data_IF_381713177160
#
_entry.id   IF_381713177160
#
_cell.length_a   1.000
_cell.length_b   1.000
_cell.length_c   1.000
_cell.angle_alpha   90.00
_cell.angle_beta   90.00
_cell.angle_gamma   90.00
#
_symmetry.space_group_name_H-M   'P 1'
#
loop_
_entity.id
_entity.type
_entity.pdbx_description
1 polymer ?
#
# COMPACT_ATOMS: atom_id res chain seq x y z
N UNK A 1 28.29 -7.53 -57.10
CA UNK A 1 28.02 -8.63 -56.82
C UNK A 1 26.74 -8.09 -55.62
N UNK A 2 25.53 -8.76 -55.80
CA UNK A 2 24.35 -8.18 -55.24
C UNK A 2 24.40 -9.03 -53.79
N UNK A 3 24.63 -7.93 -52.57
CA UNK A 3 23.92 -8.64 -51.40
C UNK A 3 22.61 -8.52 -50.68
N UNK A 4 22.04 -9.83 -51.23
CA UNK A 4 20.54 -9.84 -50.49
C UNK A 4 20.91 -9.90 -48.80
N UNK A 5 20.22 -8.79 -47.90
CA UNK A 5 20.39 -9.32 -46.60
C UNK A 5 18.97 -9.45 -46.75
N UNK A 6 18.68 -10.80 -45.92
CA UNK A 6 17.61 -11.26 -45.72
C UNK A 6 17.05 -11.03 -44.54
N UNK A 7 16.05 -9.62 -44.02
CA UNK A 7 15.18 -9.68 -43.15
C UNK A 7 14.61 -11.06 -42.35
N UNK A 8 14.85 -11.31 -41.40
CA UNK A 8 14.39 -12.42 -40.70
C UNK A 8 13.09 -11.85 -40.47
N UNK A 9 11.98 -11.55 -40.60
CA UNK A 9 10.64 -11.72 -40.17
C UNK A 9 10.58 -12.66 -38.98
N UNK A 10 10.55 -12.46 -37.66
CA UNK A 10 10.37 -12.97 -36.56
C UNK A 10 8.80 -12.92 -36.59
N UNK A 11 7.97 -14.03 -37.40
CA UNK A 11 6.47 -14.15 -37.37
C UNK A 11 6.35 -14.71 -35.94
N UNK A 12 6.36 -13.94 -34.71
CA UNK A 12 5.75 -14.47 -33.66
C UNK A 12 4.18 -14.99 -33.69
N UNK A 13 3.99 -16.00 -33.57
CA UNK A 13 3.02 -16.54 -33.59
C UNK A 13 1.84 -16.06 -32.85
N UNK A 14 0.68 -15.25 -34.06
CA UNK A 14 -0.13 -14.52 -33.69
C UNK A 14 -1.15 -15.92 -32.57
N UNK A 15 -1.56 -15.02 -31.25
CA UNK A 15 -2.08 -16.55 -30.97
C UNK A 15 -3.50 -16.39 -31.22
N UNK A 16 -4.59 -17.87 -31.47
CA UNK A 16 -5.17 -17.73 -31.98
C UNK A 16 -6.70 -17.32 -30.72
N UNK A 17 -7.90 -16.88 -31.22
CA UNK A 17 -9.39 -16.32 -30.47
C UNK A 17 -8.65 -17.63 -29.88
N UNK A 18 -9.13 -18.93 -30.17
CA UNK A 18 -9.60 -20.16 -29.30
C UNK A 18 -8.79 -20.46 -28.08
N UNK A 19 -6.87 -20.11 -28.46
CA UNK A 19 -5.98 -20.27 -27.44
C UNK A 19 -6.13 -19.32 -26.55
N UNK A 20 -6.84 -18.01 -26.60
CA UNK A 20 -7.40 -16.93 -25.47
C UNK A 20 -8.69 -17.59 -24.98
N UNK A 21 -9.51 -17.97 -25.19
CA UNK A 21 -10.75 -18.65 -24.93
C UNK A 21 -10.08 -19.74 -23.76
N UNK A 22 -9.78 -20.75 -24.59
CA UNK A 22 -9.22 -21.46 -22.98
C UNK A 22 -7.98 -21.53 -22.03
N UNK A 23 -7.31 -20.30 -22.37
CA UNK A 23 -6.75 -19.83 -21.37
C UNK A 23 -7.54 -18.75 -20.41
N UNK A 24 -8.51 -18.22 -20.50
CA UNK A 24 -9.48 -17.38 -19.92
C UNK A 24 -10.31 -18.19 -19.30
N UNK A 25 -10.71 -19.55 -19.93
CA UNK A 25 -11.19 -20.76 -19.33
C UNK A 25 -10.55 -20.97 -17.45
N UNK A 26 -9.21 -21.13 -17.75
CA UNK A 26 -8.60 -22.06 -17.01
C UNK A 26 -7.90 -20.99 -15.85
N UNK A 27 -8.39 -19.02 -16.44
CA UNK A 27 -8.05 -18.50 -15.18
C UNK A 27 -9.17 -18.26 -14.71
N UNK A 28 -10.49 -18.20 -15.11
CA UNK A 28 -11.46 -18.21 -14.73
C UNK A 28 -11.83 -18.86 -13.14
N UNK A 29 -11.26 -20.29 -13.89
CA UNK A 29 -11.73 -21.61 -12.82
C UNK A 29 -10.90 -21.88 -11.80
N UNK A 30 -9.78 -21.03 -12.08
CA UNK A 30 -8.25 -21.46 -11.01
C UNK A 30 -7.93 -20.71 -10.16
N UNK A 31 -8.08 -19.01 -10.42
CA UNK A 31 -6.96 -17.78 -10.01
C UNK A 31 -8.14 -16.98 -10.06
N UNK A 32 -8.93 -16.38 -10.51
CA UNK A 32 -9.97 -15.27 -10.38
C UNK A 32 -11.50 -15.91 -9.33
N UNK A 33 -10.69 -16.01 -8.38
CA UNK A 33 -11.90 -16.54 -7.53
C UNK A 33 -11.49 -16.10 -5.88
N UNK A 34 -12.08 -15.88 -5.39
CA UNK A 34 -13.98 -15.46 -5.11
C UNK A 34 -13.60 -14.09 -6.21
N UNK A 35 -15.00 -14.11 -6.97
CA UNK A 35 -15.45 -13.33 -7.58
C UNK A 35 -16.81 -12.93 -7.40
N UNK A 36 -17.34 -11.02 -7.27
CA UNK A 36 -18.56 -10.68 -7.05
C UNK A 36 -19.33 -11.07 -8.66
N UNK A 37 -18.76 -11.56 -9.69
CA UNK A 37 -18.90 -12.03 -11.44
C UNK A 37 -19.57 -12.90 -11.26
N UNK A 38 -20.80 -13.78 -11.83
CA UNK A 38 -20.56 -14.92 -12.28
C UNK A 38 -19.68 -15.26 -13.37
N UNK A 39 -19.62 -16.46 -13.34
CA UNK A 39 -18.73 -17.25 -14.20
C UNK A 39 -19.10 -16.86 -15.67
N UNK A 40 -19.88 -16.89 -15.90
CA UNK A 40 -20.17 -16.42 -17.43
C UNK A 40 -19.90 -15.19 -17.31
N UNK A 41 -20.18 -13.98 -16.27
CA UNK A 41 -20.23 -12.93 -16.50
C UNK A 41 -18.51 -12.68 -17.21
N UNK A 42 -17.78 -13.09 -15.74
CA UNK A 42 -16.32 -13.38 -15.69
C UNK A 42 -15.65 -14.04 -17.41
N UNK A 43 -16.54 -14.76 -18.26
CA UNK A 43 -16.25 -15.11 -19.38
C UNK A 43 -16.46 -14.44 -20.46
N UNK A 44 -18.04 -13.45 -20.13
CA UNK A 44 -17.92 -12.30 -21.21
C UNK A 44 -17.02 -11.04 -21.14
N UNK A 45 -16.43 -10.87 -20.06
CA UNK A 45 -15.54 -9.63 -19.90
C UNK A 45 -13.97 -10.34 -19.95
N UNK A 46 -13.47 -11.83 -19.99
CA UNK A 46 -12.13 -11.96 -20.90
C UNK A 46 -12.24 -11.76 -22.30
N UNK A 47 -13.68 -12.60 -22.79
CA UNK A 47 -14.31 -12.61 -24.61
C UNK A 47 -14.07 -11.40 -24.72
N UNK A 48 -14.14 -9.88 -24.20
CA UNK A 48 -14.26 -8.53 -23.91
C UNK A 48 -12.12 -8.38 -24.63
N UNK A 49 -11.87 -8.23 -23.83
CA UNK A 49 -10.38 -8.36 -23.44
C UNK A 49 -9.72 -9.04 -24.18
N UNK A 50 -10.02 -10.74 -25.18
CA UNK A 50 -9.54 -10.86 -26.36
C UNK A 50 -9.85 -9.97 -27.28
N UNK A 51 -10.85 -9.71 -27.81
CA UNK A 51 -11.13 -8.66 -28.93
C UNK A 51 -10.77 -7.53 -29.02
N UNK A 52 -10.68 -6.54 -28.13
CA UNK A 52 -10.17 -5.63 -27.62
C UNK A 52 -8.44 -5.57 -27.34
N UNK A 53 -7.55 -6.91 -27.40
CA UNK A 53 -6.06 -6.52 -27.85
C UNK A 53 -6.17 -7.45 -29.30
N UNK A 54 -6.84 -7.54 -29.88
CA UNK A 54 -6.55 -8.27 -31.35
C UNK A 54 -5.49 -7.03 -31.96
N UNK A 55 -5.89 -5.45 -32.15
CA UNK A 55 -4.55 -5.12 -32.81
C UNK A 55 -3.11 -4.90 -32.25
N UNK A 56 -2.63 -4.94 -31.10
CA UNK A 56 -2.09 -5.12 -29.82
C UNK A 56 -1.21 -6.47 -29.96
N UNK A 57 -1.61 -7.44 -30.43
CA UNK A 57 -1.38 -8.57 -30.09
C UNK A 57 0.31 -8.91 -30.73
N UNK A 58 1.25 -9.21 -29.52
CA UNK A 58 2.45 -9.81 -29.78
C UNK A 58 3.29 -7.95 -29.41
N UNK A 59 3.13 -7.44 -29.14
CA UNK A 59 3.24 -5.82 -28.40
C UNK A 59 4.16 -6.19 -26.90
N UNK A 60 4.54 -5.69 -26.68
CA UNK A 60 5.40 -5.66 -24.91
C UNK A 60 4.93 -4.49 -24.19
N UNK A 61 4.43 -4.40 -23.37
CA UNK A 61 4.15 -3.44 -22.32
C UNK A 61 5.37 -3.53 -20.90
N UNK A 62 5.40 -2.05 -20.97
CA UNK A 62 6.96 -2.03 -19.49
C UNK A 62 5.66 -1.30 -17.98
N UNK A 63 6.17 -1.87 -17.37
CA UNK A 63 5.26 -1.84 -15.77
C UNK A 63 6.59 -2.01 -15.27
N UNK A 64 5.94 -1.16 -13.67
CA UNK A 64 7.14 -1.03 -12.69
C UNK A 64 6.12 -0.62 -11.51
N UNK A 65 6.32 -1.46 -10.13
CA UNK A 65 5.72 -1.07 -9.18
C UNK A 65 6.45 -1.16 -8.11
N UNK A 66 6.18 -0.67 -6.87
CA UNK A 66 7.11 -1.33 -5.69
C UNK A 66 6.82 -2.62 -5.14
N UNK A 67 7.63 -3.23 -4.44
CA UNK A 67 8.18 -4.51 -3.90
C UNK A 67 7.25 -5.00 -2.77
N UNK A 68 5.81 -5.35 -3.23
CA UNK A 68 5.07 -5.85 -2.31
C UNK A 68 4.32 -7.18 -2.32
N UNK A 69 3.44 -7.35 -1.94
CA UNK A 69 2.58 -8.75 -2.16
C UNK A 69 1.68 -8.86 -3.08
N UNK A 70 1.42 -7.51 -3.26
CA UNK A 70 0.31 -7.11 -3.77
C UNK A 70 0.79 -7.10 -5.36
N UNK A 71 1.76 -6.68 -5.45
CA UNK A 71 2.54 -6.51 -6.62
C UNK A 71 3.70 -7.97 -6.75
N UNK A 72 4.33 -8.27 -6.33
CA UNK A 72 4.54 -9.79 -6.89
C UNK A 72 3.39 -10.37 -7.10
N UNK A 73 1.99 -10.48 -7.38
CA UNK A 73 1.16 -10.95 -7.41
C UNK A 73 0.61 -10.98 -8.86
N UNK A 74 0.52 -9.70 -8.72
CA UNK A 74 0.28 -9.13 -10.02
C UNK A 74 1.29 -9.53 -11.24
N UNK A 75 2.64 -8.60 -10.76
CA UNK A 75 3.84 -9.07 -11.87
C UNK A 75 4.05 -10.61 -12.15
N UNK A 76 3.78 -11.69 -11.17
CA UNK A 76 4.03 -13.00 -11.60
C UNK A 76 2.90 -14.04 -11.90
N UNK A 77 1.74 -13.77 -11.71
CA UNK A 77 0.34 -13.96 -11.90
C UNK A 77 -0.45 -12.94 -12.48
N UNK A 78 -1.10 -11.89 -12.13
CA UNK A 78 -1.79 -11.26 -13.38
C UNK A 78 -1.27 -10.96 -14.92
N UNK A 79 0.21 -10.66 -14.75
CA UNK A 79 0.56 -10.65 -16.14
C UNK A 79 1.40 -11.69 -16.94
N UNK A 80 1.22 -12.71 -16.04
CA UNK A 80 0.95 -13.95 -17.08
C UNK A 80 -0.31 -14.37 -17.79
N UNK A 81 -1.24 -13.94 -16.58
CA UNK A 81 -2.80 -13.76 -17.29
C UNK A 81 -3.17 -13.72 -18.18
N UNK A 82 -2.99 -12.38 -18.22
CA UNK A 82 -3.18 -11.21 -19.48
C UNK A 82 -2.38 -11.76 -20.83
N UNK A 83 -1.57 -12.04 -20.41
CA UNK A 83 -0.36 -12.48 -21.82
C UNK A 83 -1.08 -13.43 -22.27
N UNK A 84 -1.81 -14.39 -21.18
CA UNK A 84 -2.04 -15.80 -21.84
C UNK A 84 -3.48 -15.25 -22.69
N UNK A 85 -4.10 -14.35 -22.07
CA UNK A 85 -5.45 -14.37 -22.52
C UNK A 85 -5.33 -13.45 -23.64
N UNK A 86 -4.42 -12.41 -23.77
CA UNK A 86 -4.89 -11.20 -24.91
C UNK A 86 -3.19 -11.39 -26.09
N UNK A 87 -2.51 -12.01 -25.61
CA UNK A 87 -1.18 -12.04 -26.37
C UNK A 87 -0.20 -10.83 -26.57
N UNK A 88 -0.85 -10.20 -25.32
CA UNK A 88 0.02 -8.71 -25.05
C UNK A 88 1.23 -8.90 -24.00
N UNK A 89 2.41 -8.84 -24.48
CA UNK A 89 3.44 -9.52 -22.97
C UNK A 89 3.32 -8.32 -21.97
N UNK A 90 3.25 -8.58 -20.72
CA UNK A 90 3.75 -7.35 -19.78
C UNK A 90 5.14 -7.92 -18.86
N UNK A 91 5.73 -6.88 -19.73
CA UNK A 91 6.70 -7.04 -18.21
C UNK A 91 6.93 -6.26 -17.10
N UNK A 92 6.47 -6.76 -16.01
CA UNK A 92 6.38 -6.35 -15.05
C UNK A 92 7.34 -6.09 -13.86
N UNK A 93 8.36 -4.86 -13.88
CA UNK A 93 9.41 -4.84 -12.85
C UNK A 93 9.07 -4.55 -11.08
N UNK A 94 9.69 -4.83 -9.99
CA UNK A 94 9.67 -4.33 -9.01
C UNK A 94 10.82 -3.90 -9.02
N UNK A 95 10.70 -2.96 -8.08
CA UNK A 95 11.74 -1.68 -7.24
C UNK A 95 11.06 -1.78 -5.86
N UNK A 96 12.17 -1.12 -5.07
CA UNK A 96 12.14 -0.62 -3.60
C UNK A 96 11.16 0.59 -4.17
N UNK A 97 10.39 1.30 -3.15
CA UNK A 97 9.54 2.14 -3.33
C UNK A 97 10.60 3.81 -3.57
N UNK A 98 11.48 3.84 -2.78
CA UNK A 98 12.01 5.21 -3.13
C UNK A 98 13.32 4.68 -5.00
N UNK A 99 13.56 3.51 -5.05
CA UNK A 99 13.54 3.65 -6.82
C UNK A 99 12.91 3.69 -7.77
N UNK A 100 11.23 3.92 -7.91
CA UNK A 100 10.62 4.04 -8.09
C UNK A 100 10.10 5.71 -8.34
N UNK A 101 10.25 6.46 -7.27
CA UNK A 101 10.43 7.38 -6.84
C UNK A 101 11.38 8.26 -7.93
N UNK A 102 12.68 7.93 -7.74
CA UNK A 102 13.26 7.89 -8.49
C UNK A 102 13.71 7.95 -9.99
N UNK A 103 12.71 7.26 -9.85
CA UNK A 103 12.65 6.60 -12.13
C UNK A 103 11.67 7.26 -12.39
N UNK A 104 10.26 7.50 -11.39
CA UNK A 104 9.31 8.31 -12.14
C UNK A 104 9.94 10.22 -12.31
N UNK A 105 10.93 10.59 -11.28
CA UNK A 105 11.48 12.38 -11.64
C UNK A 105 12.35 11.75 -12.66
N UNK A 106 13.10 10.80 -12.80
CA UNK A 106 14.28 10.67 -13.86
C UNK A 106 13.32 10.98 -15.50
N UNK A 107 12.39 10.16 -15.73
CA UNK A 107 12.07 10.59 -16.70
C UNK A 107 10.61 11.55 -16.66
N UNK A 108 10.26 12.37 -16.05
CA UNK A 108 9.71 13.69 -15.91
C UNK A 108 10.29 14.52 -16.33
N UNK A 109 12.21 14.46 -15.68
CA UNK A 109 12.78 15.41 -16.19
C UNK A 109 13.61 15.37 -17.51
N UNK A 110 13.96 14.06 -17.68
CA UNK A 110 14.67 13.74 -18.98
C UNK A 110 13.56 13.58 -20.46
N UNK A 111 11.94 13.51 -19.98
CA UNK A 111 11.70 13.27 -21.28
C UNK A 111 12.22 12.17 -21.85
N UNK A 112 12.69 11.21 -21.27
CA UNK A 112 12.54 9.81 -22.06
C UNK A 112 11.67 8.99 -21.26
N UNK A 113 10.92 7.67 -22.17
CA UNK A 113 10.39 6.89 -21.78
C UNK A 113 10.91 5.71 -20.95
N UNK A 114 10.98 5.30 -19.97
CA UNK A 114 11.19 4.03 -19.50
C UNK A 114 10.60 3.50 -18.87
N UNK A 115 9.34 3.60 -18.79
CA UNK A 115 8.08 2.75 -18.83
C UNK A 115 6.83 2.72 -19.23
N UNK A 116 6.16 1.91 -19.81
CA UNK A 116 4.35 2.48 -20.23
C UNK A 116 3.45 3.21 -19.32
N UNK A 117 3.87 2.13 -18.42
CA UNK A 117 2.81 2.11 -17.24
C UNK A 117 3.67 2.21 -15.50
N UNK A 118 3.03 2.59 -14.79
CA UNK A 118 3.62 2.84 -13.28
C UNK A 118 2.00 2.71 -11.95
N UNK A 119 2.65 1.78 -11.24
CA UNK A 119 1.80 1.80 -9.75
C UNK A 119 2.44 2.37 -9.28
N UNK A 120 2.20 3.87 -8.53
CA UNK A 120 3.10 4.36 -7.66
C UNK A 120 1.53 4.99 -6.85
N UNK A 121 1.82 5.73 -5.97
CA UNK A 121 1.04 6.59 -4.57
C UNK A 121 0.65 7.22 -5.34
N UNK A 122 -0.79 7.45 -4.55
CA UNK A 122 -1.42 8.73 -4.68
C UNK A 122 -1.24 10.14 -4.42
N UNK A 123 -0.14 9.94 -3.39
CA UNK A 123 0.12 11.63 -3.00
C UNK A 123 1.25 12.04 -3.84
N UNK A 124 1.35 11.00 -5.19
CA UNK A 124 1.16 11.89 -6.44
C UNK A 124 0.61 12.40 -7.37
N UNK A 125 -0.98 12.52 -7.08
CA UNK A 125 -2.20 13.10 -7.51
C UNK A 125 -1.75 14.57 -7.84
N UNK A 126 -1.16 15.71 -7.17
CA UNK A 126 -0.89 16.25 -7.66
C UNK A 126 0.60 17.09 -7.97
N UNK A 127 1.17 16.30 -8.21
CA UNK A 127 1.82 16.23 -9.23
C UNK A 127 1.68 15.68 -10.48
N UNK A 128 0.68 14.62 -10.79
CA UNK A 128 0.00 14.29 -11.83
C UNK A 128 -0.62 15.19 -12.80
N UNK A 129 -1.02 15.87 -11.80
CA UNK A 129 -2.30 16.93 -12.61
C UNK A 129 -1.51 18.92 -12.69
N UNK A 130 -0.34 18.98 -12.37
CA UNK A 130 0.38 19.79 -12.77
C UNK A 130 1.25 19.71 -13.38
N UNK A 131 2.49 18.22 -13.57
CA UNK A 131 3.24 18.75 -14.81
C UNK A 131 2.40 18.01 -15.62
N UNK A 132 1.48 17.61 -15.97
CA UNK A 132 0.89 17.31 -17.73
C UNK A 132 1.56 16.31 -18.25
N UNK A 133 2.36 15.76 -17.44
CA UNK A 133 3.10 14.40 -18.21
C UNK A 133 2.67 13.17 -17.30
N UNK A 134 1.24 12.59 -17.12
CA UNK A 134 0.61 11.75 -16.69
C UNK A 134 -0.17 11.64 -17.92
N UNK A 135 -1.03 10.58 -18.45
CA UNK A 135 -2.13 11.02 -19.41
C UNK A 135 -3.55 11.09 -18.31
N UNK A 136 -4.56 11.97 -18.26
CA UNK A 136 -5.85 11.73 -17.89
C UNK A 136 -6.61 10.72 -18.20
N UNK A 137 -6.79 9.70 -17.18
CA UNK A 137 -7.80 8.30 -17.71
C UNK A 137 -8.77 8.73 -18.11
N UNK A 138 -9.69 9.68 -17.39
CA UNK A 138 -11.02 10.99 -17.54
C UNK A 138 -11.39 10.56 -19.06
N UNK A 139 -10.12 11.17 -19.53
CA UNK A 139 -9.72 11.52 -21.14
C UNK A 139 -9.56 10.50 -22.15
N UNK A 140 -8.55 9.72 -21.53
CA UNK A 140 -8.56 8.94 -22.25
C UNK A 140 -9.73 7.46 -22.43
N UNK A 141 -10.38 7.20 -21.48
CA UNK A 141 -11.63 6.68 -21.45
C UNK A 141 -12.75 7.24 -22.26
N UNK A 142 -12.74 8.87 -22.37
CA UNK A 142 -14.02 8.89 -23.28
C UNK A 142 -12.95 9.25 -24.71
N UNK A 143 -11.81 9.56 -24.56
CA UNK A 143 -11.50 10.23 -25.94
C UNK A 143 -10.73 9.17 -26.70
N UNK A 144 -9.42 9.05 -27.08
CA UNK A 144 -8.54 8.06 -27.94
C UNK A 144 -8.87 6.35 -26.91
N UNK A 145 -8.90 6.47 -25.86
CA UNK A 145 -8.57 5.25 -25.04
C UNK A 145 -10.49 4.62 -25.43
N UNK A 146 -11.09 5.35 -25.78
CA UNK A 146 -12.80 4.35 -26.04
C UNK A 146 -12.83 3.40 -26.49
N UNK A 147 -12.07 2.97 -27.60
CA UNK A 147 -12.38 1.98 -28.05
C UNK A 147 -11.62 0.87 -27.19
N UNK A 148 -10.87 0.63 -25.98
CA UNK A 148 -9.89 -0.21 -24.96
C UNK A 148 -10.81 0.11 -23.79
N UNK A 149 -12.02 0.81 -23.80
CA UNK A 149 -12.42 1.07 -22.08
C UNK A 149 -13.32 0.13 -22.10
N UNK A 150 -12.93 -0.86 -21.08
CA UNK A 150 -13.41 -1.88 -20.83
C UNK A 150 -15.16 -1.66 -20.28
N UNK A 151 -15.87 -2.21 -20.92
CA UNK A 151 -17.30 -1.56 -20.84
C UNK A 151 -18.10 -1.85 -19.36
N UNK A 152 -17.49 -2.75 -18.80
CA UNK A 152 -17.66 -3.36 -17.33
C UNK A 152 -16.61 -2.45 -16.24
N UNK A 153 -16.26 -1.66 -16.49
CA UNK A 153 -14.90 -1.15 -15.92
C UNK A 153 -15.99 0.04 -14.71
N UNK A 154 -16.32 -0.42 -13.60
CA UNK A 154 -17.15 0.65 -12.78
C UNK A 154 -16.48 1.05 -11.71
N UNK A 155 -16.35 2.72 -12.35
CA UNK A 155 -15.73 3.31 -11.49
C UNK A 155 -16.22 4.05 -9.80
N UNK A 156 -17.64 3.68 -10.03
CA UNK A 156 -18.12 3.92 -8.72
C UNK A 156 -17.85 3.00 -7.75
N UNK A 157 -17.40 1.82 -8.08
CA UNK A 157 -16.82 0.58 -7.31
C UNK A 157 -15.21 0.36 -6.18
N UNK A 158 -14.89 2.09 -7.12
CA UNK A 158 -13.46 1.81 -6.34
C UNK A 158 -13.70 2.73 -5.35
N UNK A 159 -13.39 1.73 -4.44
CA UNK A 159 -12.92 2.98 -2.62
C UNK A 159 -11.97 3.54 -3.02
N UNK A 160 -11.85 5.42 -2.74
CA UNK A 160 -10.79 6.30 -2.40
C UNK A 160 -10.78 6.61 -3.98
N UNK A 161 -11.46 6.60 -5.03
CA UNK A 161 -11.30 7.20 -6.36
C UNK A 161 -11.10 8.71 -6.46
N UNK A 162 -11.59 9.53 -5.03
CA UNK A 162 -10.98 10.78 -4.95
C UNK A 162 -9.65 11.56 -4.84
N UNK A 163 -9.11 10.24 -3.94
CA UNK A 163 -7.70 10.18 -4.19
C UNK A 163 -6.84 10.56 -5.04
N UNK A 164 -7.46 9.75 -5.75
CA UNK A 164 -6.98 9.64 -7.68
C UNK A 164 -7.23 10.68 -8.45
N UNK A 165 -8.21 11.50 -8.27
CA UNK A 165 -8.75 12.57 -8.82
C UNK A 165 -8.04 14.10 -9.05
N UNK A 166 -7.81 14.86 -9.70
CA UNK A 166 -7.24 15.78 -9.45
C UNK A 166 -7.86 17.26 -9.41
N UNK A 167 -7.59 18.21 -8.53
CA UNK A 167 -8.28 19.29 -8.57
C UNK A 167 -9.21 19.83 -9.69
N UNK A 168 -8.58 19.53 -10.83
CA UNK A 168 -9.14 19.89 -12.01
C UNK A 168 -10.31 18.80 -12.74
N UNK A 169 -10.74 18.02 -11.69
CA UNK A 169 -11.68 17.10 -11.67
C UNK A 169 -11.30 15.65 -12.45
N UNK A 170 -10.45 15.55 -13.03
CA UNK A 170 -9.74 14.26 -13.38
C UNK A 170 -9.41 13.47 -13.04
N UNK A 171 -9.60 12.06 -13.33
CA UNK A 171 -9.03 10.98 -13.00
C UNK A 171 -8.04 10.64 -13.76
N UNK A 172 -6.44 10.48 -12.98
CA UNK A 172 -4.99 9.91 -13.09
C UNK A 172 -4.46 8.69 -12.56
N UNK A 173 -5.50 7.75 -11.90
CA UNK A 173 -4.70 7.06 -11.29
C UNK A 173 -6.00 5.63 -10.94
N UNK A 174 -6.07 4.47 -11.28
CA UNK A 174 -6.84 3.46 -10.82
C UNK A 174 -6.21 3.22 -9.36
N UNK A 175 -7.22 2.71 -8.40
CA UNK A 175 -6.48 2.59 -7.34
C UNK A 175 -6.47 0.95 -7.24
N UNK A 176 -5.35 0.50 -7.26
CA UNK A 176 -5.31 -1.34 -7.01
C UNK A 176 -5.05 -1.98 -5.81
N UNK A 177 -4.37 -0.68 -4.24
CA UNK A 177 -4.42 -1.29 -3.52
C UNK A 177 -5.07 -0.22 -2.85
N UNK A 178 -4.84 -0.62 -0.96
CA UNK A 178 -4.98 0.04 0.32
C UNK A 178 -4.23 0.06 1.20
N UNK A 179 -3.74 0.90 1.83
CA UNK A 179 -2.93 1.23 2.94
C UNK A 179 -3.66 1.84 4.30
N UNK A 180 -5.42 0.90 4.53
CA UNK A 180 -5.75 1.63 5.87
C UNK A 180 -4.72 1.20 7.26
N UNK A 181 -4.56 2.38 7.62
CA UNK A 181 -3.64 2.61 8.86
C UNK A 181 -4.99 2.20 9.79
N UNK A 182 -4.32 1.11 10.54
CA UNK A 182 -4.94 0.71 11.80
C UNK A 182 -4.36 0.20 13.23
N UNK A 183 -4.90 0.11 14.04
CA UNK A 183 -3.88 -0.66 14.91
C UNK A 183 -4.38 -1.76 15.60
N UNK A 184 -3.04 -2.93 15.23
CA UNK A 184 -3.08 -3.96 15.26
C UNK A 184 -2.34 -4.65 16.52
N UNK A 185 -3.19 -5.79 17.44
CA UNK A 185 -3.04 -6.09 18.70
C UNK A 185 -2.99 -7.72 18.67
N UNK A 186 -2.25 -7.91 19.45
CA UNK A 186 -2.58 -9.92 20.18
C UNK A 186 -3.77 -9.91 21.15
N UNK A 187 -5.14 -10.24 20.65
CA UNK A 187 -5.85 -10.74 21.06
C UNK A 187 -6.05 -11.68 21.94
N UNK A 188 -5.35 -12.50 21.62
CA UNK A 188 -4.82 -13.75 22.58
C UNK A 188 -4.38 -13.68 23.92
N UNK A 189 -3.36 -12.47 23.88
CA UNK A 189 -2.42 -11.89 25.01
C UNK A 189 -3.53 -11.01 25.66
N UNK A 190 -4.29 -9.67 25.28
CA UNK A 190 -5.58 -9.01 25.81
C UNK A 190 -6.63 -9.81 26.43
N UNK A 191 -6.76 -10.94 25.77
CA UNK A 191 -7.81 -11.61 26.77
C UNK A 191 -7.51 -12.91 27.90
N UNK A 192 -5.88 -12.76 27.57
CA UNK A 192 -5.50 -13.75 28.72
C UNK A 192 -5.91 -13.40 30.45
N UNK A 193 -6.70 -14.23 31.11
CA UNK A 193 -7.02 -13.68 32.47
C UNK A 193 -5.96 -13.73 33.18
N UNK A 194 -4.74 -13.63 33.58
CA UNK A 194 -3.58 -13.18 33.87
C UNK A 194 -2.85 -12.18 33.63
N UNK A 195 -2.95 -12.28 32.31
CA UNK A 195 -2.55 -10.53 31.80
C UNK A 195 -3.25 -9.29 31.86
N UNK A 196 -4.73 -9.69 31.93
CA UNK A 196 -6.06 -8.77 32.30
C UNK A 196 -5.85 -8.37 33.63
N UNK A 197 -5.51 -9.19 34.73
CA UNK A 197 -5.73 -8.71 36.36
C UNK A 197 -4.30 -8.27 36.38
N UNK A 198 -2.79 -8.28 35.97
CA UNK A 198 -1.69 -8.08 36.05
C UNK A 198 -1.83 -6.59 35.44
N UNK A 199 -2.02 -6.70 34.67
CA UNK A 199 -2.38 -5.42 34.19
C UNK A 199 -3.50 -4.27 34.58
N UNK A 200 -4.47 -4.64 35.29
CA UNK A 200 -5.56 -3.88 35.78
C UNK A 200 -4.51 -3.57 37.46
N UNK A 201 -4.13 -4.44 38.31
CA UNK A 201 -3.72 -4.46 38.98
C UNK A 201 -2.57 -2.66 39.25
N UNK A 202 -1.53 -3.36 38.38
CA UNK A 202 -0.64 -2.25 38.23
C UNK A 202 -1.14 -0.74 37.64
N UNK A 203 -2.07 -0.66 36.66
CA UNK A 203 -2.27 0.65 36.15
C UNK A 203 -4.03 1.18 35.98
N UNK A 204 -4.60 0.23 36.70
CA UNK A 204 -5.81 0.66 37.88
C UNK A 204 -7.18 1.06 36.54
N UNK A 205 -7.15 -0.01 35.23
CA UNK A 205 -8.35 -0.13 34.43
C UNK A 205 -7.74 -1.06 33.79
N UNK A 206 -8.87 -1.61 32.51
CA UNK A 206 -8.98 -2.92 32.38
C UNK A 206 -7.70 -3.16 30.87
N UNK A 207 -7.34 -4.09 30.57
CA UNK A 207 -6.31 -4.14 29.64
C UNK A 207 -7.68 -4.36 28.64
N UNK A 208 -6.97 -3.41 27.54
CA UNK A 208 -7.59 -3.35 25.94
C UNK A 208 -6.99 -2.85 25.03
N UNK A 209 -8.11 -2.19 23.63
CA UNK A 209 -7.78 -1.32 22.63
C UNK A 209 -7.63 -0.43 23.34
N UNK A 210 -5.92 0.23 23.50
CA UNK A 210 -5.86 2.19 23.81
C UNK A 210 -6.94 2.84 23.13
N UNK A 211 -7.10 3.46 23.91
CA UNK A 211 -8.42 4.90 23.29
C UNK A 211 -7.63 6.29 23.66
N UNK A 212 -5.92 6.35 24.00
CA UNK A 212 -5.11 7.33 23.87
C UNK A 212 -3.54 6.53 23.74
N UNK A 213 -2.80 7.85 23.46
CA UNK A 213 -1.21 7.27 23.54
C UNK A 213 -1.01 6.73 25.37
N UNK A 214 -1.12 7.76 26.13
CA UNK A 214 -0.74 6.78 27.48
C UNK A 214 -1.41 5.83 27.76
N UNK A 215 -2.32 4.94 27.09
CA UNK A 215 -3.18 3.97 27.58
C UNK A 215 -1.72 2.96 26.22
N UNK A 216 -1.79 3.31 25.33
CA UNK A 216 -0.67 2.79 23.77
C UNK A 216 0.43 2.23 24.97
N UNK A 217 1.29 3.33 25.73
CA UNK A 217 2.73 3.63 26.02
C UNK A 217 2.21 2.46 27.48
N UNK A 218 1.63 2.64 28.46
CA UNK A 218 1.17 1.97 29.43
C UNK A 218 1.10 0.32 28.89
N UNK A 219 0.38 -0.32 27.71
CA UNK A 219 0.43 -1.26 27.32
C UNK A 219 1.69 -1.76 26.81
N UNK A 220 1.89 -1.05 25.88
CA UNK A 220 3.74 -1.52 25.66
C UNK A 220 4.82 -1.55 26.86
N UNK A 221 4.71 -0.72 28.03
CA UNK A 221 5.60 -1.11 29.32
C UNK A 221 5.28 -2.16 29.67
N UNK A 222 3.80 -2.80 30.13
CA UNK A 222 3.48 -3.52 30.48
C UNK A 222 4.40 -4.98 30.06
N UNK A 223 3.82 -4.86 28.79
CA UNK A 223 4.60 -6.43 27.92
C UNK A 223 5.93 -5.99 27.91
N UNK A 224 6.65 -5.36 27.23
CA UNK A 224 8.07 -5.13 27.37
C UNK A 224 8.71 -5.74 28.54
N UNK A 225 8.07 -4.89 29.89
CA UNK A 225 9.27 -4.74 30.85
C UNK A 225 8.67 -5.24 32.26
N UNK A 226 6.87 -5.60 32.35
CA UNK A 226 6.66 -6.31 33.75
C UNK A 226 6.48 -7.69 32.91
N UNK A 227 5.87 -8.63 31.92
CA UNK A 227 5.68 -9.34 31.21
C UNK A 227 6.75 -10.26 30.86
N UNK A 228 7.54 -9.25 30.05
CA UNK A 228 9.10 -9.48 29.57
C UNK A 228 9.03 -10.87 28.38
N UNK A 229 8.76 -11.52 29.26
CA UNK A 229 8.54 -13.43 28.38
C UNK A 229 6.69 -13.67 28.02
N UNK A 230 6.61 -14.29 27.17
CA UNK A 230 5.84 -15.39 26.89
C UNK A 230 5.56 -16.45 26.68
N UNK A 231 5.54 -17.33 26.83
CA UNK A 231 5.52 -19.01 26.88
C UNK A 231 7.30 -19.35 26.50
N UNK A 232 8.07 -18.06 27.31
CA UNK A 232 9.75 -18.71 26.75
C UNK A 232 10.22 -17.90 26.41
N UNK A 233 9.44 -17.22 25.57
CA UNK A 233 10.54 -16.16 24.41
C UNK A 233 9.94 -14.59 24.88
N UNK A 234 11.06 -13.59 24.39
CA UNK A 234 11.47 -12.53 25.08
C UNK A 234 10.16 -11.83 23.86
N UNK A 235 9.60 -10.88 24.43
CA UNK A 235 7.95 -10.30 24.39
C UNK A 235 8.21 -8.58 24.17
N UNK A 236 7.76 -7.74 23.37
CA UNK A 236 7.92 -6.37 22.61
C UNK A 236 6.53 -6.20 22.92
N UNK A 237 5.83 -4.99 23.98
CA UNK A 237 4.90 -4.08 23.69
C UNK A 237 4.34 -3.18 22.78
N UNK A 238 5.67 -2.87 21.61
CA UNK A 238 5.54 -2.00 20.73
C UNK A 238 6.30 -2.67 18.80
N UNK A 239 5.88 -2.39 18.04
CA UNK A 239 6.47 -2.50 17.19
C UNK A 239 6.64 -1.06 16.14
N UNK A 240 7.72 -0.38 15.45
CA UNK A 240 7.75 0.43 14.72
C UNK A 240 9.06 0.17 13.48
N UNK A 241 9.26 1.37 13.07
CA UNK A 241 10.98 0.94 12.00
C UNK A 241 11.79 2.69 12.22
N UNK A 242 12.80 2.49 11.57
CA UNK A 242 13.61 3.69 11.68
C UNK A 242 14.73 3.54 11.16
N UNK A 243 14.86 3.13 10.33
CA UNK A 243 15.87 2.75 9.40
C UNK A 243 15.87 4.30 8.00
N UNK A 244 16.83 5.05 7.83
CA UNK A 244 16.61 6.32 6.95
C UNK A 244 16.61 5.98 5.17
N UNK A 245 15.28 5.83 5.52
CA UNK A 245 14.44 5.48 4.14
C UNK A 245 13.48 6.81 3.95
N UNK A 246 13.41 6.54 2.41
CA UNK A 246 11.96 7.23 2.29
C UNK A 246 10.58 7.02 3.05
N UNK A 247 10.83 5.41 3.28
CA UNK A 247 9.40 5.30 4.09
C UNK A 247 9.49 5.67 5.31
N UNK A 248 10.29 6.31 5.91
CA UNK A 248 10.44 6.66 7.24
C UNK A 248 9.84 7.88 6.86
N UNK A 249 10.37 9.28 6.08
CA UNK A 249 9.21 10.30 6.03
C UNK A 249 8.21 10.29 5.85
N UNK A 250 7.13 9.36 5.16
CA UNK A 250 6.18 8.81 5.01
C UNK A 250 4.78 8.41 6.16
N UNK A 251 5.76 7.82 7.35
CA UNK A 251 5.78 7.20 8.41
C UNK A 251 5.40 8.23 9.06
N UNK A 252 6.09 9.45 9.19
CA UNK A 252 5.72 10.95 10.21
C UNK A 252 4.79 11.32 9.75
N UNK A 253 4.53 12.15 8.08
CA UNK A 253 3.52 12.77 7.21
C UNK A 253 2.38 12.21 7.16
N UNK A 254 2.18 10.26 7.12
CA UNK A 254 1.06 10.07 7.54
C UNK A 254 0.29 9.49 8.74
N UNK A 255 1.11 9.35 9.51
CA UNK A 255 0.57 8.53 10.88
C UNK A 255 0.92 9.57 11.91
N UNK A 256 2.57 9.73 12.57
CA UNK A 256 2.86 10.06 13.72
C UNK A 256 2.36 12.01 13.86
N UNK A 257 2.54 12.62 12.51
CA UNK A 257 2.21 14.14 12.39
C UNK A 257 0.74 14.00 13.06
N UNK A 258 0.33 13.34 12.10
CA UNK A 258 -1.40 13.83 11.95
C UNK A 258 -1.82 13.10 13.43
N UNK A 259 -1.60 12.17 14.01
CA UNK A 259 -1.88 11.55 15.11
C UNK A 259 -1.75 12.18 16.77
N UNK A 260 -0.49 13.21 16.12
CA UNK A 260 -0.11 14.05 17.59
C UNK A 260 -0.84 15.51 17.09
N UNK A 261 -1.49 15.52 16.56
CA UNK A 261 -2.38 16.62 16.55
C UNK A 261 -1.71 17.88 15.47
N UNK A 262 -0.58 17.42 14.65
CA UNK A 262 -0.36 18.29 13.68
C UNK A 262 -1.62 18.74 12.63
N UNK A 263 -0.95 20.22 12.79
CA UNK A 263 -1.82 21.18 11.45
C UNK A 263 -3.66 21.64 12.02
N UNK A 264 -4.16 21.96 10.99
CA UNK A 264 -5.54 22.62 11.88
C UNK A 264 -6.94 21.53 11.84
N UNK A 265 -7.72 21.14 11.94
CA UNK A 265 -8.56 20.42 12.40
C UNK A 265 -9.50 20.76 11.07
N UNK A 266 -9.46 19.34 10.16
CA UNK A 266 -10.49 18.91 9.18
C UNK A 266 -10.59 17.22 8.42
N UNK A 267 -11.14 17.21 7.46
CA UNK A 267 -11.57 15.90 7.28
C UNK A 267 -11.73 16.15 5.48
N UNK A 268 -10.86 15.66 4.43
CA UNK A 268 -10.17 14.78 4.42
C UNK A 268 -8.52 15.47 5.24
N UNK A 269 -8.21 16.63 5.33
CA UNK A 269 -7.21 17.25 5.43
C UNK A 269 -7.66 18.48 6.76
N UNK A 270 -6.68 18.96 6.95
CA UNK A 270 -6.68 20.34 8.00
C UNK A 270 -6.20 21.59 7.28
N UNK A 271 -7.29 22.67 7.21
CA UNK A 271 -7.24 23.92 6.46
C UNK A 271 -6.97 25.08 7.91
N UNK A 272 -6.03 26.06 7.07
CA UNK A 272 -5.41 25.96 6.06
C UNK A 272 -4.04 25.36 6.47
N UNK A 273 -3.56 24.85 7.64
CA UNK A 273 -2.13 23.86 7.97
C UNK A 273 -2.87 22.72 7.71
N UNK A 274 -2.38 21.96 6.72
CA UNK A 274 -2.67 19.95 6.65
C UNK A 274 -1.75 19.77 7.39
N UNK A 275 -2.10 17.75 7.81
CA UNK A 275 -1.88 17.01 8.64
C UNK A 275 -0.16 17.31 8.90
N UNK A 276 0.29 17.31 7.30
CA UNK A 276 2.07 17.22 6.97
C UNK A 276 2.40 18.79 7.69
N UNK A 277 1.53 19.19 8.57
CA UNK A 277 1.76 20.56 9.06
C UNK A 277 2.39 21.93 7.92
N UNK A 278 2.23 21.76 6.80
CA UNK A 278 2.01 22.50 5.39
C UNK A 278 0.77 23.35 5.22
N UNK A 279 1.32 25.20 5.52
CA UNK A 279 0.23 25.66 5.09
C UNK A 279 -0.09 26.13 3.25
N UNK A 280 -1.36 26.12 3.31
CA UNK A 280 -2.16 25.78 2.22
C UNK A 280 -2.89 26.91 1.79
N UNK A 281 -2.93 27.66 0.74
CA UNK A 281 -3.84 28.89 0.34
C UNK A 281 -4.19 28.71 -1.31
N UNK A 282 -5.44 28.22 -1.50
CA UNK A 282 -6.28 27.24 -2.38
C UNK A 282 -4.70 26.20 -2.42
N UNK A 283 -4.11 25.96 -3.68
CA UNK A 283 -3.92 24.64 -4.06
C UNK A 283 -2.05 24.93 -4.42
N UNK A 284 -1.78 25.63 -3.51
CA UNK A 284 -0.28 26.61 -2.97
C UNK A 284 0.47 26.39 -1.69
N UNK A 285 1.29 25.92 -1.84
CA UNK A 285 2.15 25.71 -0.39
C UNK A 285 2.97 27.30 0.46
N UNK A 286 2.60 27.76 0.98
CA UNK A 286 2.75 29.28 1.05
C UNK A 286 3.59 29.10 2.74
N UNK A 287 3.63 27.58 3.30
CA UNK A 287 4.40 28.07 4.75
C UNK A 287 4.97 26.48 5.35
N UNK A 288 5.47 25.90 5.80
CA UNK A 288 6.04 24.75 6.52
C UNK A 288 6.25 24.98 8.21
N UNK A 289 7.25 25.88 8.24
CA UNK A 289 7.27 26.50 10.02
C UNK A 289 6.46 27.32 10.80
N UNK A 290 6.25 27.34 12.10
CA UNK A 290 5.69 27.88 12.63
C UNK A 290 5.48 29.65 12.73
N UNK A 291 6.82 30.22 12.15
CA UNK A 291 7.49 31.38 11.84
C UNK A 291 6.42 31.69 10.40
N UNK A 292 6.41 30.91 9.25
CA UNK A 292 5.77 30.90 8.53
C UNK A 292 4.38 30.56 8.16
N UNK A 293 3.50 30.16 9.52
CA UNK A 293 2.23 29.54 9.32
C UNK A 293 1.85 28.15 9.32
N UNK A 294 3.28 27.27 9.44
CA UNK A 294 3.21 25.98 9.13
C UNK A 294 3.02 25.25 10.14
N UNK A 295 3.58 24.08 10.66
CA UNK A 295 3.26 22.77 11.84
C UNK A 295 4.68 22.17 11.69
N UNK A 296 5.38 21.98 10.61
CA UNK A 296 6.46 20.70 10.96
C UNK A 296 7.56 20.81 11.67
N UNK A 297 7.70 22.47 12.38
CA UNK A 297 8.11 22.12 13.60
C UNK A 297 7.81 22.49 14.92
N UNK A 298 5.96 22.16 14.74
CA UNK A 298 5.13 23.34 15.92
C UNK A 298 5.43 22.23 17.19
N UNK A 299 4.76 22.39 18.25
CA UNK A 299 4.56 21.57 19.38
C UNK A 299 4.49 19.65 19.10
N UNK A 300 3.61 20.04 17.93
CA UNK A 300 2.79 18.34 18.04
C UNK A 300 4.24 17.27 17.16
N UNK A 301 4.73 17.76 16.17
CA UNK A 301 5.86 17.90 15.61
C UNK A 301 6.86 17.28 16.41
N UNK A 302 8.00 17.88 17.48
CA UNK A 302 8.22 17.76 18.34
C UNK A 302 7.49 16.55 18.98
N UNK A 303 6.38 16.32 19.98
CA UNK A 303 6.01 15.70 20.81
C UNK A 303 6.09 14.19 19.41
N UNK A 304 5.28 14.40 18.71
CA UNK A 304 5.41 12.97 17.67
C UNK A 304 7.09 12.33 17.52
N UNK A 305 7.53 13.25 17.20
CA UNK A 305 9.10 12.75 17.02
C UNK A 305 9.75 12.31 18.45
N UNK A 306 9.49 12.82 19.63
CA UNK A 306 10.21 12.59 20.83
C UNK A 306 9.57 11.52 21.61
N UNK A 307 8.06 10.96 21.13
CA UNK A 307 7.10 9.95 21.38
C UNK A 307 7.67 9.08 20.52
N UNK A 308 7.60 8.76 19.56
CA UNK A 308 8.96 8.10 18.47
C UNK A 308 9.84 7.38 19.02
N UNK A 309 10.73 8.22 19.09
CA UNK A 309 12.05 7.86 19.36
C UNK A 309 12.24 6.88 21.03
N UNK A 310 11.28 7.53 22.07
CA UNK A 310 11.15 7.38 23.35
C UNK A 310 10.72 5.07 23.09
N UNK A 311 9.40 5.12 22.33
CA UNK A 311 9.05 4.34 21.97
C UNK A 311 10.22 2.92 21.28
N UNK A 312 10.37 3.52 19.75
CA UNK A 312 11.40 2.74 19.51
C UNK A 312 12.44 2.33 20.39
N UNK A 313 12.91 2.79 20.93
CA UNK A 313 13.88 2.94 22.09
C UNK A 313 13.90 1.49 23.04
N UNK A 314 12.49 1.84 23.94
CA UNK A 314 12.16 1.51 25.07
C UNK A 314 11.48 0.12 24.80
N UNK A 315 10.22 0.17 23.58
CA UNK A 315 9.53 -1.09 23.68
C UNK A 315 9.30 -1.95 22.41
N UNK A 316 10.24 -1.49 21.48
CA UNK A 316 10.33 -2.19 20.31
C UNK A 316 11.47 -2.89 20.10
N UNK A 317 11.52 -4.07 19.62
CA UNK A 317 12.71 -5.42 19.11
C UNK A 317 14.33 -4.29 19.27
N UNK A 318 15.36 -4.56 19.69
CA UNK A 318 16.71 -3.97 19.56
C UNK A 318 17.01 -3.34 17.99
N UNK A 319 16.70 -4.25 17.00
CA UNK A 319 16.64 -4.59 15.57
C UNK A 319 15.71 -3.04 14.59
N UNK A 320 14.95 -2.99 15.43
CA UNK A 320 13.82 -2.23 14.90
C UNK A 320 14.00 -0.95 14.14
N UNK A 321 15.14 -0.09 14.63
CA UNK A 321 16.08 1.05 13.93
C UNK A 321 16.63 0.97 12.82
N UNK A 322 17.00 -0.47 12.83
CA UNK A 322 17.68 -0.88 11.45
C UNK A 322 16.81 -1.19 10.31
N UNK A 323 15.53 -1.17 10.84
CA UNK A 323 14.13 -1.55 9.65
C UNK A 323 13.32 -0.78 8.79
N UNK A 324 13.36 -0.93 7.86
CA UNK A 324 12.32 0.09 6.54
C UNK A 324 11.24 -0.66 7.21
N UNK A 325 9.61 0.09 5.96
CA UNK A 325 8.57 -0.57 6.18
C UNK A 325 8.50 -1.93 6.14
N UNK A 326 8.66 -2.36 4.64
CA UNK A 326 9.04 -3.57 4.14
C UNK A 326 9.50 -4.59 5.10
N UNK A 327 10.52 -4.39 5.75
CA UNK A 327 11.36 -5.28 6.66
C UNK A 327 10.73 -5.10 8.33
N UNK A 328 9.79 -4.18 8.62
CA UNK A 328 9.18 -4.30 9.72
C UNK A 328 7.73 -4.47 9.81
N UNK A 329 7.47 -4.06 8.74
CA UNK A 329 5.46 -5.09 8.36
C UNK A 329 5.18 -6.50 8.97
N UNK A 330 5.89 -7.06 8.42
CA UNK A 330 5.86 -8.87 8.85
C UNK A 330 6.35 -8.85 9.98
N UNK A 331 7.01 -7.91 10.87
CA UNK A 331 7.33 -8.81 12.28
C UNK A 331 6.82 -9.12 12.99
N UNK A 332 5.52 -8.55 12.93
CA UNK A 332 3.88 -9.10 13.96
C UNK A 332 3.69 -10.47 13.97
N UNK A 333 3.78 -10.95 13.15
CA UNK A 333 3.37 -12.19 12.46
C UNK A 333 4.85 -13.19 13.26
N UNK A 334 5.83 -13.14 13.47
CA UNK A 334 6.89 -13.70 14.35
C UNK A 334 6.22 -14.34 15.73
N UNK A 335 5.48 -13.54 16.01
CA UNK A 335 4.29 -13.88 17.62
C UNK A 335 5.09 -13.26 18.85
N UNK A 336 6.45 -12.35 18.85
CA UNK A 336 7.20 -11.43 19.82
C UNK A 336 6.39 -9.89 20.09
N UNK A 337 6.01 -9.86 19.16
CA UNK A 337 4.67 -8.22 19.43
C UNK A 337 3.36 -8.29 20.35
N UNK A 338 3.63 -7.54 21.07
CA UNK A 338 1.77 -7.82 21.45
C UNK A 338 0.95 -6.33 20.95
N UNK A 339 1.44 -5.53 20.31
CA UNK A 339 0.63 -4.12 19.72
C UNK A 339 1.59 -3.65 18.80
N UNK A 340 1.19 -2.78 17.69
CA UNK A 340 1.65 -1.97 16.65
C UNK A 340 0.45 -0.84 16.26
N UNK A 341 1.42 0.26 16.53
CA UNK A 341 0.25 1.68 16.06
C UNK A 341 0.41 1.34 15.02
N UNK A 342 -0.51 1.80 14.11
CA UNK A 342 -0.33 2.38 12.50
C UNK A 342 0.43 1.02 11.47
N UNK A 343 -0.58 0.36 11.83
CA UNK A 343 -0.45 -1.08 11.26
C UNK A 343 -1.17 -0.93 9.77
N UNK A 344 -0.44 -1.19 8.72
CA UNK A 344 -0.79 -1.35 7.15
C UNK A 344 -1.73 -2.36 6.65
N UNK A 345 -2.42 -2.51 6.38
CA UNK A 345 -3.81 -3.62 5.43
C UNK A 345 -2.66 -4.27 4.67
N UNK A 346 -1.58 -3.69 4.06
CA UNK A 346 -0.61 -3.91 3.00
C UNK A 346 -0.13 -4.96 3.41
N UNK A 347 0.30 -5.45 4.74
CA UNK A 347 0.52 -7.05 5.55
C UNK A 347 -0.46 -7.62 5.88
N UNK A 348 -1.21 -7.45 5.75
CA UNK A 348 -2.59 -8.12 6.30
C UNK A 348 -2.03 -10.09 5.62
N UNK A 349 -1.98 -9.98 4.07
CA UNK A 349 -1.37 -11.15 3.79
C UNK A 349 -0.67 -12.23 4.71
N UNK A 350 0.55 -11.45 5.49
CA UNK A 350 1.48 -11.97 5.74
C UNK A 350 1.09 -12.32 7.29
N UNK A 351 0.38 -11.43 7.80
CA UNK A 351 -0.30 -12.08 8.73
C UNK A 351 -1.03 -13.34 8.82
N UNK A 352 -1.81 -13.80 8.20
CA UNK A 352 -2.78 -14.66 7.81
C UNK A 352 -2.21 -16.37 7.16
N UNK A 353 -0.67 -16.08 7.35
CA UNK A 353 -0.03 -17.46 6.56
C UNK A 353 -0.04 -18.64 7.50
N UNK A 354 -0.59 -19.98 7.03
CA UNK A 354 -0.72 -21.07 7.71
C UNK A 354 0.61 -21.70 8.53
N UNK A 355 0.92 -21.70 9.76
CA UNK A 355 2.25 -22.11 10.62
C UNK A 355 2.80 -21.06 11.25
N UNK A 356 2.19 -19.75 11.19
CA UNK A 356 2.68 -18.51 12.32
C UNK A 356 2.64 -18.74 13.32
N UNK A 357 2.86 -17.82 14.30
CA UNK A 357 3.19 -17.77 15.70
C UNK A 357 2.28 -17.26 16.10
N UNK A 358 1.29 -16.30 15.31
CA UNK A 358 0.32 -15.40 15.45
C UNK A 358 -0.88 -16.32 15.38
N UNK A 359 -1.00 -17.47 14.54
CA UNK A 359 -1.87 -18.27 14.10
C UNK A 359 -2.61 -19.30 14.81
N UNK A 360 -3.86 -19.67 15.04
CA UNK A 360 -4.41 -21.55 15.27
C UNK A 360 -3.81 -21.73 14.71
N UNK A 361 -4.07 -23.11 15.22
CA UNK A 361 -4.41 -24.49 14.62
C UNK A 361 -5.48 -24.48 13.52
N UNK A 362 -6.89 -24.13 13.78
CA UNK A 362 -7.48 -24.23 13.25
C UNK A 362 -7.57 -23.04 11.81
N UNK A 363 -6.60 -22.27 11.85
CA UNK A 363 -6.58 -21.19 10.85
C UNK A 363 -6.83 -19.84 11.00
N UNK A 364 -7.81 -19.86 12.41
CA UNK A 364 -8.11 -18.27 13.08
C UNK A 364 -7.01 -17.37 13.46
N UNK A 365 -7.35 -16.45 13.59
CA UNK A 365 -5.84 -14.78 13.54
C UNK A 365 -6.22 -15.30 15.59
N UNK A 366 -4.90 -14.88 16.39
CA UNK A 366 -4.68 -14.60 17.54
C UNK A 366 -4.75 -13.38 17.70
N UNK A 367 -4.77 -12.27 16.30
CA UNK A 367 -4.32 -11.10 16.76
C UNK A 367 -5.46 -10.31 16.05
N UNK A 368 -5.82 -8.91 16.44
CA UNK A 368 -7.47 -8.25 15.75
C UNK A 368 -6.39 -7.32 15.30
N UNK A 369 -7.70 -6.41 14.95
CA UNK A 369 -7.25 -4.95 14.30
C UNK A 369 -8.44 -3.98 14.97
N UNK A 370 -7.99 -2.93 15.09
CA UNK A 370 -9.49 -1.51 15.67
C UNK A 370 -8.73 -0.50 14.92
N UNK A 371 -9.29 0.65 15.10
CA UNK A 371 -9.11 1.93 14.42
C UNK A 371 -8.28 2.50 15.33
N UNK A 372 -7.28 3.43 14.86
CA UNK A 372 -5.89 3.53 15.76
C UNK A 372 -6.63 4.92 16.14
N UNK A 373 -5.77 4.69 17.88
CA UNK A 373 -6.43 5.40 18.95
C UNK A 373 -5.90 7.05 18.99
#
# INVERSE_FOLDING_TARGET
>A
MAGSAAAALVLGSRRSYGQGIEAARKWVDNEFQPSTLSKEAQMREMEWFIAAAKPFTGIEVSVVSETLTTHEYESRTLAQAFTEITGIRVKHDLAQEGDVVEKIQTEMQSGRRLYDMWINDSDFIGTHSRYNQAVPLSDFMTGEGRAVTNPSLDLEDFIGLSFTTGPDKKLYQLPTQQFANLYWFRYDWFTRPAFKTAFRTKYGYDLGVPTNWSAYEDIAEFFTNEVKEVDGVRVYGHMDYGKKDPSLGWRFTDAWLSMAGNGDKGLPNGLPVDEWGIRMEGCRSVGSDIARGGDTNGPAAVYAITKYLEWLKKYAPPQAPGMTFSESGPVPSQGNIAQQIFWYTAFTADMVKPGLAVMNADGTPKWRMAPSP
#
